data_IF_804466795750
#
_entry.id   IF_804466795750
#
_cell.length_a   1.000
_cell.length_b   1.000
_cell.length_c   1.000
_cell.angle_alpha   90.00
_cell.angle_beta   90.00
_cell.angle_gamma   90.00
#
_symmetry.space_group_name_H-M   'P 1'
#
loop_
_entity.id
_entity.type
_entity.pdbx_description
1 polymer ?
#
# COMPACT_ATOMS: atom_id res chain seq x y z
N UNK A 1 -9.56 -1.38 -2.91
CA UNK A 1 -9.42 -1.41 -1.43
C UNK A 1 -9.20 -0.37 -1.05
N UNK A 2 -7.99 0.94 -1.14
CA UNK A 2 -8.35 2.36 -0.53
C UNK A 2 -9.48 3.13 -0.84
N UNK A 3 -10.29 2.66 -2.07
CA UNK A 3 -11.75 3.58 -1.87
C UNK A 3 -12.58 2.72 -0.74
N UNK A 4 -12.86 1.48 -0.87
CA UNK A 4 -13.79 0.82 0.43
C UNK A 4 -13.18 1.41 1.60
N UNK A 5 -11.62 1.62 2.26
CA UNK A 5 -11.45 2.36 3.56
C UNK A 5 -11.29 3.83 3.51
N UNK A 6 -11.29 4.39 1.97
CA UNK A 6 -11.83 5.94 2.93
C UNK A 6 -13.24 5.83 3.16
N UNK A 7 -14.19 5.25 1.88
CA UNK A 7 -16.00 5.18 2.09
C UNK A 7 -16.28 4.77 3.31
N UNK A 8 -15.80 4.13 4.12
CA UNK A 8 -15.88 3.47 4.95
C UNK A 8 -15.34 4.90 6.07
N UNK A 9 -14.55 4.92 5.60
CA UNK A 9 -14.04 6.24 6.82
C UNK A 9 -15.12 7.79 6.76
N UNK A 10 -15.01 7.79 5.46
CA UNK A 10 -16.22 9.40 5.59
C UNK A 10 -17.94 8.66 6.15
N UNK A 11 -17.82 7.27 6.47
CA UNK A 11 -19.35 6.79 6.61
C UNK A 11 -19.70 6.79 7.89
N UNK A 12 -18.72 6.48 8.78
CA UNK A 12 -19.03 6.18 10.38
C UNK A 12 -18.43 7.34 10.89
N UNK A 13 -18.62 7.57 12.42
CA UNK A 13 -17.98 7.98 13.26
C UNK A 13 -17.17 7.31 14.08
N UNK A 14 -16.60 5.96 13.48
CA UNK A 14 -15.86 5.26 14.08
C UNK A 14 -14.29 5.56 14.23
N UNK A 15 -13.73 5.28 14.78
CA UNK A 15 -11.92 5.49 14.83
C UNK A 15 -11.80 5.12 13.82
N UNK A 16 -10.46 5.48 13.28
CA UNK A 16 -9.76 5.21 12.36
C UNK A 16 -9.39 3.64 11.84
N UNK A 17 -8.69 2.91 13.29
CA UNK A 17 -8.71 1.88 13.91
C UNK A 17 -9.61 0.70 13.49
N UNK A 18 -10.39 1.05 14.15
CA UNK A 18 -11.55 -0.17 14.28
C UNK A 18 -12.22 -0.12 12.42
N UNK A 19 -12.13 1.35 12.08
CA UNK A 19 -12.46 1.14 10.71
C UNK A 19 -12.10 0.50 9.52
N UNK A 20 -10.24 0.18 9.79
CA UNK A 20 -9.36 -0.59 9.16
C UNK A 20 -9.56 -1.71 9.65
N UNK A 21 -9.55 -2.27 11.11
CA UNK A 21 -9.97 -3.67 11.39
C UNK A 21 -10.99 -3.95 10.44
N UNK A 22 -12.01 -3.31 10.56
CA UNK A 22 -13.34 -4.09 10.07
C UNK A 22 -13.22 -4.36 8.35
N UNK A 23 -12.72 -3.52 8.08
CA UNK A 23 -12.41 -3.63 5.94
C UNK A 23 -11.74 -4.73 6.30
N UNK A 24 -10.64 -4.66 6.88
CA UNK A 24 -9.68 -6.03 6.72
C UNK A 24 -10.03 -7.48 7.13
N UNK A 25 -10.68 -7.24 8.11
CA UNK A 25 -12.05 -8.87 8.51
C UNK A 25 -13.07 -9.02 7.71
N UNK A 26 -13.15 -8.21 7.13
CA UNK A 26 -14.20 -8.47 5.71
C UNK A 26 -13.50 -9.14 4.53
N UNK A 27 -12.47 -8.74 4.53
CA UNK A 27 -11.72 -9.15 3.21
C UNK A 27 -11.11 -10.47 3.97
N UNK A 28 -10.95 -10.70 4.59
CA UNK A 28 -10.19 -11.77 5.43
C UNK A 28 -11.70 -13.24 5.67
N UNK A 29 -12.92 -12.90 5.63
CA UNK A 29 -14.09 -13.55 5.33
C UNK A 29 -13.90 -13.87 3.94
N UNK A 30 -14.07 -13.19 3.01
CA UNK A 30 -13.72 -13.75 1.55
C UNK A 30 -12.71 -14.20 0.96
N UNK A 31 -11.29 -14.47 1.99
CA UNK A 31 -10.73 -14.90 1.45
C UNK A 31 -10.79 -16.29 1.90
N UNK A 32 -11.00 -16.93 2.96
CA UNK A 32 -11.09 -17.83 4.28
C UNK A 32 -11.58 -18.88 3.49
N UNK A 33 -12.45 -18.97 2.66
CA UNK A 33 -12.97 -19.42 1.76
C UNK A 33 -12.02 -21.21 0.68
N UNK A 34 -10.80 -20.49 0.80
CA UNK A 34 -9.78 -20.97 -0.17
C UNK A 34 -8.63 -21.49 1.01
N UNK A 35 -8.64 -21.68 1.97
CA UNK A 35 -7.28 -22.18 3.37
C UNK A 35 -7.15 -23.04 3.33
N UNK A 36 -7.56 -24.42 2.35
CA UNK A 36 -6.89 -25.66 2.69
C UNK A 36 -5.91 -26.26 2.28
N UNK A 37 -5.23 -25.43 1.25
CA UNK A 37 -4.63 -25.80 0.22
C UNK A 37 -2.99 -24.87 0.31
N UNK A 38 -3.02 -24.10 1.49
CA UNK A 38 -1.71 -22.94 1.29
C UNK A 38 -0.75 -22.74 2.12
N UNK A 39 -1.18 -23.89 3.01
CA UNK A 39 -0.24 -23.83 4.27
C UNK A 39 1.36 -24.81 4.06
N UNK A 40 1.67 -25.62 3.20
CA UNK A 40 2.85 -25.84 2.53
C UNK A 40 3.61 -24.59 1.71
N UNK A 41 3.07 -24.00 0.87
CA UNK A 41 3.64 -23.06 0.44
C UNK A 41 3.79 -21.57 1.04
N UNK A 42 3.03 -21.45 2.17
CA UNK A 42 2.91 -20.89 3.49
C UNK A 42 4.82 -20.86 3.98
N UNK A 43 4.90 -21.98 4.16
CA UNK A 43 5.92 -22.59 5.03
C UNK A 43 7.39 -22.21 4.20
N UNK A 44 7.58 -22.49 2.95
CA UNK A 44 8.14 -21.90 1.54
C UNK A 44 8.39 -21.04 1.72
N UNK A 45 7.41 -20.04 1.36
CA UNK A 45 7.63 -18.66 0.85
C UNK A 45 8.06 -17.91 2.46
N UNK A 46 7.91 -18.16 3.74
CA UNK A 46 8.31 -17.72 4.85
C UNK A 46 9.92 -18.14 4.80
N UNK A 47 9.93 -19.16 4.22
CA UNK A 47 11.65 -19.24 4.23
C UNK A 47 12.63 -18.33 3.12
N UNK A 48 11.62 -17.94 2.34
CA UNK A 48 12.17 -16.72 0.81
C UNK A 48 12.31 -15.54 1.66
N UNK A 49 12.84 -15.34 2.49
CA UNK A 49 13.36 -13.68 3.13
C UNK A 49 13.98 -12.48 1.95
N UNK A 50 13.14 -12.50 1.12
CA UNK A 50 13.03 -11.79 0.18
C UNK A 50 11.85 -10.53 0.20
N UNK A 51 12.74 -9.19 -0.04
CA UNK A 51 12.16 -8.06 0.36
C UNK A 51 11.23 -7.62 -1.05
N UNK A 52 10.16 -7.10 -0.77
CA UNK A 52 9.19 -7.14 -1.71
C UNK A 52 9.62 -5.87 -2.52
N UNK A 53 9.48 -6.06 -3.91
CA UNK A 53 10.49 -5.07 -4.78
C UNK A 53 9.57 -4.16 -5.59
N UNK A 54 8.25 -3.67 -5.22
CA UNK A 54 7.08 -2.73 -5.41
C UNK A 54 8.13 -1.19 -5.42
N UNK A 55 7.54 -0.15 -6.81
CA UNK A 55 8.07 0.96 -6.33
C UNK A 55 7.13 1.88 -6.87
N UNK A 56 6.83 3.59 -6.68
CA UNK A 56 5.91 4.38 -6.76
C UNK A 56 6.29 5.50 -7.79
N UNK A 57 5.97 5.88 -8.78
CA UNK A 57 6.63 7.12 -9.36
C UNK A 57 5.08 7.99 -9.24
N UNK A 58 5.46 9.26 -9.24
CA UNK A 58 3.81 10.17 -9.44
C UNK A 58 4.75 11.16 -9.89
N UNK A 59 4.15 12.01 -10.74
CA UNK A 59 4.88 13.05 -11.97
C UNK A 59 3.84 14.00 -11.67
N UNK A 60 3.90 14.88 -12.07
CA UNK A 60 3.06 16.36 -12.01
C UNK A 60 3.87 17.32 -12.73
N UNK A 61 3.09 17.71 -13.99
CA UNK A 61 3.86 19.38 -15.18
C UNK A 61 3.23 20.39 -14.37
N UNK A 62 3.52 21.64 -15.11
CA UNK A 62 2.57 22.51 -15.35
C UNK A 62 1.79 22.58 -16.64
N UNK A 63 1.81 21.74 -16.82
CA UNK A 63 0.72 21.53 -18.48
C UNK A 63 -0.41 20.86 -18.02
N UNK A 64 -0.63 20.35 -16.92
CA UNK A 64 -1.70 19.43 -15.73
C UNK A 64 -1.29 18.23 -15.98
N UNK A 65 -0.21 17.72 -16.49
CA UNK A 65 -0.96 16.24 -16.69
C UNK A 65 0.06 15.58 -15.33
N UNK A 66 -0.90 14.66 -15.47
CA UNK A 66 -0.53 13.99 -13.87
C UNK A 66 -0.04 12.34 -14.35
N UNK A 67 0.60 11.98 -13.53
CA UNK A 67 0.64 10.49 -13.59
C UNK A 67 1.13 9.82 -12.18
N UNK A 68 0.87 8.69 -12.02
CA UNK A 68 1.12 7.80 -10.80
C UNK A 68 1.19 6.22 -11.49
N UNK A 69 2.50 5.77 -11.16
CA UNK A 69 2.62 4.61 -11.69
C UNK A 69 2.97 3.30 -10.57
N UNK A 70 2.71 2.39 -10.87
CA UNK A 70 3.11 1.60 -9.59
C UNK A 70 3.63 0.63 -10.21
N UNK A 71 5.13 -0.23 -10.20
CA UNK A 71 5.60 -1.54 -10.47
C UNK A 71 6.10 -2.40 -9.55
N UNK A 72 5.98 -3.28 -9.36
CA UNK A 72 6.01 -4.54 -8.49
C UNK A 72 6.78 -5.94 -9.35
N UNK A 73 7.98 -6.48 -9.07
CA UNK A 73 8.23 -7.33 -9.26
C UNK A 73 7.90 -8.72 -8.33
N UNK A 74 7.44 -8.46 -7.13
CA UNK A 74 6.55 -9.26 -6.28
C UNK A 74 7.73 -9.49 -4.98
N UNK A 75 7.96 -10.93 -4.82
CA UNK A 75 8.98 -11.72 -4.16
C UNK A 75 10.70 -11.49 -5.61
N UNK A 76 10.12 -11.14 -6.99
CA UNK A 76 10.90 -11.83 -7.81
C UNK A 76 10.46 -13.01 -7.94
N UNK A 77 10.68 -13.45 -9.22
CA UNK A 77 11.01 -14.81 -10.14
C UNK A 77 12.08 -15.69 -9.77
N UNK A 78 13.22 -14.35 -9.82
CA UNK A 78 14.65 -15.56 -10.30
C UNK A 78 15.20 -15.74 -11.83
N UNK A 79 13.92 -15.17 -12.42
CA UNK A 79 14.09 -15.28 -14.00
C UNK A 79 14.37 -14.19 -14.78
N UNK A 80 15.39 -14.38 -15.57
CA UNK A 80 16.01 -13.01 -16.70
C UNK A 80 15.27 -13.62 -18.03
N UNK A 81 14.51 -12.51 -18.84
CA UNK A 81 14.40 -12.34 -19.95
C UNK A 81 16.36 -12.34 -21.11
N UNK A 82 16.50 -13.41 -21.38
CA UNK A 82 17.73 -13.69 -22.21
C UNK A 82 17.48 -12.17 -23.11
N UNK A 83 16.39 -12.39 -24.02
CA UNK A 83 16.53 -11.13 -24.73
C UNK A 83 16.85 -9.52 -24.24
N UNK A 84 16.28 -9.37 -23.14
CA UNK A 84 15.67 -7.94 -23.18
C UNK A 84 16.61 -7.75 -21.62
N UNK A 85 17.39 -8.41 -20.82
CA UNK A 85 17.72 -8.32 -19.16
C UNK A 85 16.48 -7.91 -18.64
N UNK A 86 15.28 -8.00 -18.49
CA UNK A 86 14.35 -8.02 -17.49
C UNK A 86 14.11 -8.83 -16.78
N UNK A 87 14.03 -8.81 -15.56
CA UNK A 87 13.47 -9.80 -14.48
C UNK A 87 11.92 -9.78 -14.27
N UNK A 88 11.36 -11.18 -14.38
CA UNK A 88 9.86 -11.46 -14.35
C UNK A 88 9.60 -11.19 -12.91
N UNK A 89 8.49 -10.97 -13.09
CA UNK A 89 7.67 -10.84 -11.51
C UNK A 89 7.21 -12.32 -11.02
N UNK A 90 7.08 -12.44 -9.50
CA UNK A 90 5.96 -13.57 -9.48
C UNK A 90 5.21 -13.21 -8.35
N UNK A 91 3.91 -12.60 -9.20
CA UNK A 91 2.75 -11.97 -8.61
C UNK A 91 1.26 -13.61 -8.47
N UNK A 92 2.16 -14.40 -9.23
CA UNK A 92 1.20 -15.56 -9.07
C UNK A 92 1.56 -16.21 -7.60
N UNK A 93 3.13 -16.30 -6.74
CA UNK A 93 3.38 -16.89 -6.22
C UNK A 93 3.06 -15.27 -4.51
N UNK A 94 2.13 -14.69 -5.02
CA UNK A 94 2.22 -13.84 -3.82
C UNK A 94 1.12 -14.44 -3.48
N UNK A 95 1.08 -14.90 -1.83
CA UNK A 95 0.22 -15.44 -0.85
C UNK A 95 -0.72 -14.54 -0.65
N UNK A 96 -0.69 -13.59 -0.24
CA UNK A 96 -1.70 -12.19 -0.15
C UNK A 96 -2.89 -11.95 -0.83
N UNK A 97 -2.43 -11.98 -2.57
CA UNK A 97 -2.72 -11.71 -3.73
C UNK A 97 -3.53 -12.90 -4.55
N UNK A 98 -2.93 -13.61 -4.18
CA UNK A 98 -3.23 -15.47 -4.72
C UNK A 98 -3.07 -16.96 -3.59
N UNK A 99 -4.13 -16.79 -2.93
CA UNK A 99 -4.17 -17.54 -1.57
C UNK A 99 -4.63 -18.62 -2.09
N UNK A 100 -4.69 -19.42 -3.45
CA UNK A 100 -5.00 -20.45 -3.77
C UNK A 100 -3.83 -21.17 -4.59
N UNK A 101 -2.58 -20.34 -4.26
CA UNK A 101 -1.59 -20.96 -5.03
C UNK A 101 -1.57 -20.37 -6.47
N UNK A 102 -0.69 -21.11 -7.50
CA UNK A 102 -0.23 -21.69 -8.69
C UNK A 102 -1.17 -22.14 -9.16
N UNK A 103 -1.71 -23.65 -8.81
CA UNK A 103 -2.79 -24.61 -9.15
C UNK A 103 -4.30 -24.27 -8.87
N UNK A 104 -4.86 -22.51 -7.96
CA UNK A 104 -5.88 -22.26 -8.23
C UNK A 104 -6.44 -21.51 -9.50
N UNK A 105 -5.57 -20.83 -10.19
CA UNK A 105 -6.13 -20.35 -11.08
C UNK A 105 -6.23 -20.69 -12.62
N UNK A 106 -6.81 -20.41 -13.59
CA UNK A 106 -7.52 -20.70 -14.63
C UNK A 106 -6.23 -19.18 -15.30
N UNK A 107 -5.57 -19.45 -16.68
CA UNK A 107 -4.51 -19.03 -17.14
C UNK A 107 -5.28 -17.31 -17.70
N UNK A 108 -6.93 -17.65 -17.24
CA UNK A 108 -7.94 -16.28 -18.32
C UNK A 108 -8.24 -15.63 -17.46
N UNK A 109 -7.65 -15.30 -16.04
CA UNK A 109 -8.16 -14.81 -15.05
C UNK A 109 -7.02 -13.88 -14.86
N UNK A 110 -7.90 -12.63 -14.77
CA UNK A 110 -6.84 -10.86 -14.07
C UNK A 110 -6.48 -11.29 -12.14
N UNK A 111 -5.26 -11.22 -11.91
CA UNK A 111 -5.00 -11.21 -10.59
C UNK A 111 -5.61 -9.84 -9.81
N UNK A 112 -5.57 -10.21 -8.72
CA UNK A 112 -6.12 -9.09 -7.84
C UNK A 112 -4.31 -8.55 -7.82
N UNK A 113 -4.46 -7.20 -7.16
CA UNK A 113 -3.51 -6.41 -6.97
C UNK A 113 -3.99 -5.53 -5.97
N UNK A 114 -2.66 -5.29 -5.05
CA UNK A 114 -2.48 -4.00 -3.60
C UNK A 114 -2.06 -3.07 -4.14
N UNK A 115 -1.38 -2.57 -5.93
CA UNK A 115 -1.08 -1.64 -6.58
C UNK A 115 -2.11 -0.88 -6.39
N UNK A 116 -2.09 0.15 -6.15
CA UNK A 116 -2.85 1.30 -6.24
C UNK A 116 -2.30 2.78 -6.38
N UNK A 117 -2.25 2.89 -7.88
CA UNK A 117 -2.24 4.21 -8.38
C UNK A 117 -2.82 5.14 -8.05
N UNK A 118 -3.02 6.38 -7.45
CA UNK A 118 -4.01 7.21 -7.21
C UNK A 118 -4.15 8.50 -8.54
N UNK A 119 -5.57 8.88 -8.71
CA UNK A 119 -4.88 10.80 -9.04
C UNK A 119 -6.56 10.82 -8.31
N UNK A 120 -6.18 12.26 -7.51
CA UNK A 120 -6.79 12.63 -6.37
C UNK A 120 -7.46 14.42 -6.87
N UNK A 121 -8.84 14.56 -7.29
CA UNK A 121 -8.67 15.96 -7.17
C UNK A 121 -9.87 16.55 -6.40
N UNK A 122 -9.99 17.85 -5.72
CA UNK A 122 -10.82 18.65 -5.77
C UNK A 122 -11.09 19.68 -7.39
N UNK A 123 -11.90 20.94 -6.75
CA UNK A 123 -12.50 22.11 -6.95
C UNK A 123 -11.21 22.67 -7.63
N UNK A 124 -9.62 22.78 -6.88
CA UNK A 124 -8.65 23.23 -6.94
C UNK A 124 -7.19 22.85 -6.96
N UNK A 125 -7.78 21.96 -7.32
CA UNK A 125 -5.78 20.50 -7.14
C UNK A 125 -6.25 19.76 -7.28
N UNK A 126 -4.94 19.01 -8.05
CA UNK A 126 -4.83 17.52 -9.07
C UNK A 126 -3.57 17.37 -8.58
N UNK A 127 -3.61 15.86 -7.77
CA UNK A 127 -2.66 15.39 -7.02
C UNK A 127 -2.36 13.45 -7.28
N UNK A 128 -1.11 13.48 -8.09
CA UNK A 128 -0.92 11.92 -8.55
C UNK A 128 0.18 10.96 -7.28
N UNK A 129 -0.59 10.74 -6.93
CA UNK A 129 -0.18 9.70 -5.54
C UNK A 129 -0.46 7.99 -5.88
N UNK A 130 0.53 7.06 -4.94
CA UNK A 130 0.96 6.19 -4.43
C UNK A 130 1.98 5.96 -3.61
N UNK A 131 2.18 4.48 -3.27
CA UNK A 131 3.11 3.82 -2.46
C UNK A 131 3.42 2.42 -2.69
N UNK A 132 4.55 1.66 -2.58
CA UNK A 132 5.80 0.49 -2.66
C UNK A 132 4.65 0.09 -1.14
N UNK A 133 4.77 -0.70 -0.97
CA UNK A 133 4.45 -1.87 0.68
C UNK A 133 3.77 -2.62 0.63
N UNK A 134 3.58 -3.42 -0.72
CA UNK A 134 2.74 -5.14 -1.23
C UNK A 134 1.30 -4.73 -0.26
N UNK A 135 0.66 -5.69 0.87
CA UNK A 135 -0.26 -5.71 1.36
C UNK A 135 -0.61 -4.03 2.62
N UNK A 136 0.36 -3.53 2.33
CA UNK A 136 0.52 -2.09 3.35
C UNK A 136 0.35 -0.78 2.41
N UNK A 137 0.14 -1.05 1.42
CA UNK A 137 -0.20 -0.44 0.36
C UNK A 137 -1.28 0.65 0.37
N UNK A 138 -2.34 -0.75 0.51
CA UNK A 138 -3.96 0.09 0.49
C UNK A 138 -4.03 0.92 2.03
N UNK A 139 -3.37 0.31 3.31
CA UNK A 139 -3.81 0.89 4.85
C UNK A 139 -2.80 2.27 4.52
N UNK A 140 -1.67 2.38 3.93
CA UNK A 140 -0.62 3.77 4.01
C UNK A 140 -1.25 4.90 3.09
N UNK A 141 -1.78 4.01 1.97
CA UNK A 141 -2.31 5.29 1.22
C UNK A 141 -4.26 6.15 1.94
N UNK A 142 -4.56 5.03 2.57
CA UNK A 142 -6.02 5.10 3.45
C UNK A 142 -5.63 6.16 4.55
N UNK A 143 -4.75 6.20 5.45
CA UNK A 143 -4.53 6.89 5.64
C UNK A 143 -3.69 8.35 6.24
N UNK A 144 -2.54 8.19 4.71
CA UNK A 144 -2.43 9.55 4.39
C UNK A 144 -3.40 10.50 3.81
N UNK A 145 -4.03 9.69 2.98
CA UNK A 145 -5.48 10.36 2.37
C UNK A 145 -6.64 10.62 3.63
N UNK A 146 -6.75 10.05 4.42
CA UNK A 146 -7.57 10.43 5.64
C UNK A 146 -6.75 11.96 6.73
N UNK A 147 -5.19 11.99 6.83
CA UNK A 147 -5.17 13.03 7.28
C UNK A 147 -5.02 14.09 6.72
N UNK A 148 -4.53 14.27 4.89
CA UNK A 148 -4.82 14.71 4.70
C UNK A 148 -6.28 15.63 4.13
N UNK A 149 -7.34 14.67 4.23
CA UNK A 149 -8.59 15.73 4.47
C UNK A 149 -9.21 16.62 5.54
N UNK A 150 -8.21 16.17 6.78
CA UNK A 150 -8.78 16.31 7.60
C UNK A 150 -8.10 17.85 8.06
N UNK A 151 -6.30 18.12 7.66
CA UNK A 151 -5.82 18.87 8.06
C UNK A 151 -5.10 19.78 6.55
N UNK A 152 -5.12 19.21 5.37
CA UNK A 152 -5.34 19.78 4.02
C UNK A 152 -3.81 20.44 3.65
N UNK A 153 -2.70 19.37 4.16
CA UNK A 153 -1.13 19.62 4.15
C UNK A 153 -0.91 17.95 4.09
N UNK A 154 -0.21 18.01 2.51
CA UNK A 154 0.42 16.47 2.25
C UNK A 154 1.44 16.41 3.46
N UNK A 155 2.47 17.05 3.45
CA UNK A 155 3.82 17.05 4.18
C UNK A 155 3.47 16.38 5.78
N UNK A 156 2.52 17.19 6.11
CA UNK A 156 1.88 16.60 7.59
C UNK A 156 1.29 15.30 7.50
N UNK A 157 0.32 15.21 6.53
CA UNK A 157 -0.34 14.26 6.49
C UNK A 157 0.66 12.49 5.96
N UNK A 158 1.17 12.59 5.15
CA UNK A 158 2.58 11.91 4.74
C UNK A 158 3.02 11.30 6.16
N UNK A 159 3.66 12.20 7.09
CA UNK A 159 4.59 12.28 8.08
C UNK A 159 4.11 11.51 9.44
N UNK A 160 2.83 11.64 9.43
CA UNK A 160 2.07 11.07 10.58
C UNK A 160 2.27 9.42 10.54
N UNK A 161 2.54 8.94 11.92
CA UNK A 161 2.81 7.73 11.87
C UNK A 161 1.91 6.66 11.74
N UNK A 162 2.37 5.74 11.47
CA UNK A 162 1.19 4.51 10.57
C UNK A 162 1.06 3.21 11.75
N UNK A 163 -0.01 2.85 11.16
CA UNK A 163 -0.06 0.87 12.00
C UNK A 163 -0.72 0.31 10.69
N UNK A 164 -0.69 -0.81 10.43
CA UNK A 164 -0.74 -1.94 9.57
C UNK A 164 -1.73 -2.89 10.29
N UNK A 165 -2.80 -3.70 9.96
CA UNK A 165 -3.34 -4.55 10.73
C UNK A 165 -2.42 -5.71 9.57
N UNK A 166 -2.09 -6.97 9.98
CA UNK A 166 -2.09 -8.08 9.57
C UNK A 166 -2.66 -8.87 9.13
N UNK A 167 -2.40 -9.87 8.20
CA UNK A 167 -3.82 -11.06 7.61
C UNK A 167 -4.16 -12.32 9.32
N UNK A 168 -3.51 -11.70 10.00
CA UNK A 168 -3.64 -13.03 11.15
C UNK A 168 -4.57 -12.18 12.47
N UNK A 169 -4.59 -10.75 12.16
CA UNK A 169 -5.68 -9.82 12.86
C UNK A 169 -4.37 -9.14 14.04
N UNK A 170 -3.17 -9.71 14.03
CA UNK A 170 -2.21 -9.05 14.62
C UNK A 170 -1.69 -7.29 13.87
N UNK A 171 -1.59 -6.40 15.33
CA UNK A 171 -1.21 -4.87 14.73
C UNK A 171 0.33 -4.79 14.82
N UNK A 172 0.85 -4.40 13.80
CA UNK A 172 2.09 -3.83 13.47
C UNK A 172 2.14 -2.26 13.73
N UNK A 173 2.38 -1.57 14.34
CA UNK A 173 2.32 -0.07 14.50
C UNK A 173 3.69 1.16 14.78
N UNK A 174 3.70 2.25 14.40
CA UNK A 174 4.92 3.04 14.78
C UNK A 174 4.10 3.64 15.73
N UNK A 175 5.75 3.95 16.74
CA UNK A 175 4.92 4.80 17.93
C UNK A 175 3.93 5.89 17.63
N UNK A 176 3.09 6.07 18.72
CA UNK A 176 2.20 7.33 18.61
C UNK A 176 0.64 7.18 17.47
N UNK A 177 0.77 6.20 16.62
CA UNK A 177 0.10 6.14 15.58
C UNK A 177 -1.34 5.01 16.17
N UNK A 178 -1.31 4.66 17.41
CA UNK A 178 -2.77 3.84 18.03
C UNK A 178 -2.40 3.79 19.47
N UNK A 179 -3.40 3.69 19.89
CA UNK A 179 -3.25 3.44 21.75
C UNK A 179 -2.44 1.76 21.73
N UNK A 180 -1.57 1.83 23.01
CA UNK A 180 -0.94 0.84 23.20
C UNK A 180 -1.88 -0.29 23.61
N UNK A 181 -1.82 -1.98 22.88
CA UNK A 181 -2.79 -3.01 23.69
C UNK A 181 -2.19 -4.25 23.29
N UNK A 182 -2.86 -5.20 23.81
CA UNK A 182 -1.90 -6.63 24.01
C UNK A 182 -2.13 -7.15 22.23
N UNK A 183 -2.58 -6.75 21.40
CA UNK A 183 -2.02 -7.16 19.66
C UNK A 183 -0.98 -6.67 19.09
N UNK A 184 -0.98 -5.37 19.49
CA UNK A 184 0.45 -4.70 19.08
C UNK A 184 1.79 -4.62 19.07
N UNK A 185 2.36 -4.58 18.18
CA UNK A 185 4.06 -4.93 17.80
C UNK A 185 4.11 -3.28 17.18
N UNK A 186 5.42 -2.67 18.36
CA UNK A 186 5.42 -1.12 17.51
C UNK A 186 7.02 -1.65 16.60
N UNK A 187 6.72 -0.72 15.99
CA UNK A 187 8.50 -0.91 15.48
C UNK A 187 9.32 0.86 15.60
N UNK A 188 9.97 0.88 14.58
CA UNK A 188 10.62 2.08 14.96
C UNK A 188 10.23 3.07 14.10
N UNK A 189 10.17 4.35 14.51
CA UNK A 189 9.39 5.62 13.84
C UNK A 189 9.86 5.77 12.21
N UNK A 190 9.32 6.02 11.50
CA UNK A 190 9.30 6.18 9.82
C UNK A 190 10.00 4.73 9.15
N UNK A 191 9.56 3.58 10.02
CA UNK A 191 9.99 2.14 9.81
C UNK A 191 9.47 2.12 7.80
N UNK A 192 10.45 1.17 7.33
CA UNK A 192 9.86 1.08 5.64
C UNK A 192 8.59 -0.02 5.41
N UNK A 193 8.83 -0.84 6.97
CA UNK A 193 7.79 -1.94 6.44
C UNK A 193 6.20 -0.99 6.28
N UNK A 194 5.88 -0.03 6.92
CA UNK A 194 4.73 1.13 6.05
C UNK A 194 4.79 1.80 5.20
N UNK A 195 5.58 1.43 4.37
CA UNK A 195 5.53 1.96 2.67
C UNK A 195 6.48 2.73 2.45
N UNK A 196 5.70 3.86 1.57
CA UNK A 196 6.20 5.22 0.74
C UNK A 196 5.39 5.73 0.61
N UNK A 197 4.79 6.39 0.84
CA UNK A 197 4.04 7.56 -0.29
C UNK A 197 4.67 8.83 -0.88
N UNK A 198 4.49 8.57 -1.72
CA UNK A 198 4.92 10.03 -3.08
C UNK A 198 3.27 10.65 -3.41
N UNK A 199 3.83 12.33 -3.43
CA UNK A 199 2.70 13.05 -3.79
C UNK A 199 3.17 13.92 -4.73
N UNK A 200 2.96 13.66 -5.92
CA UNK A 200 3.23 15.20 -6.90
C UNK A 200 1.90 15.78 -7.50
N UNK A 201 1.87 16.83 -7.64
CA UNK A 201 0.39 18.09 -8.06
C UNK A 201 0.68 18.97 -8.09
N UNK A 202 -0.04 19.90 -8.56
CA UNK A 202 -0.49 21.43 -8.63
C UNK A 202 -1.64 21.75 -7.51
N UNK A 203 -1.16 22.79 -6.71
CA UNK A 203 -1.51 23.74 -5.82
C UNK A 203 -1.20 25.13 -6.25
N UNK A 204 -1.55 25.95 -7.12
CA UNK A 204 -1.11 27.31 -7.43
C UNK A 204 0.23 26.81 -8.21
N UNK A 205 1.03 26.19 -7.56
CA UNK A 205 2.51 25.44 -8.24
C UNK A 205 2.56 24.00 -8.14
N UNK A 206 3.57 23.73 -8.67
CA UNK A 206 3.62 21.97 -9.15
C UNK A 206 4.34 21.88 -7.72
N UNK A 207 4.26 20.56 -7.23
CA UNK A 207 4.46 20.37 -5.85
C UNK A 207 4.82 19.00 -6.17
N UNK A 208 5.59 18.78 -4.99
CA UNK A 208 6.40 16.99 -4.70
C UNK A 208 6.47 16.67 -3.27
N UNK A 209 5.87 16.31 -2.81
CA UNK A 209 6.38 14.94 -1.47
C UNK A 209 6.54 13.59 -1.07
N UNK A 210 7.70 13.67 -0.59
CA UNK A 210 8.09 12.32 -0.22
C UNK A 210 8.30 11.63 1.04
N UNK A 211 7.97 10.70 1.16
CA UNK A 211 8.19 9.64 2.76
C UNK A 211 9.42 9.39 3.34
N UNK A 212 9.60 10.37 4.44
CA UNK A 212 11.29 9.37 5.23
C UNK A 212 11.52 8.36 5.12
N UNK A 213 10.19 7.70 5.14
CA UNK A 213 10.61 5.94 5.41
C UNK A 213 11.09 5.05 4.04
N UNK A 214 11.09 6.18 2.86
CA UNK A 214 12.21 5.65 1.81
C UNK A 214 12.88 6.51 1.35
N UNK A 215 12.92 7.69 1.82
CA UNK A 215 14.22 8.68 1.19
C UNK A 215 13.21 10.02 1.06
N UNK A 216 13.77 11.03 1.99
CA UNK A 216 12.66 12.54 2.22
C UNK A 216 13.62 13.49 1.11
N UNK A 217 12.40 13.75 -0.21
CA UNK A 217 12.57 15.20 -0.72
C UNK A 217 11.17 16.00 -0.82
N UNK A 218 11.48 16.85 -0.61
CA UNK A 218 10.17 18.01 -0.60
C UNK A 218 10.63 18.87 -1.79
N UNK A 219 9.78 19.04 -2.39
CA UNK A 219 10.02 19.99 -3.69
C UNK A 219 8.54 21.08 -3.58
N UNK A 220 8.77 22.04 -3.78
CA UNK A 220 7.55 23.46 -3.73
C UNK A 220 8.48 24.33 -5.04
N UNK A 221 7.83 24.79 -5.49
CA UNK A 221 8.26 25.91 -6.10
C UNK A 221 8.00 27.59 -6.06
#
# INVERSE_FOLDING_TARGET
MVLKYLKALTSSNDNLEETLLNVYLERKQNFEIFENRSSLVKQEIEKLSSSPSTIQISTSDSDNNHYSITFSSGYGSGVICKRTGMFFNNSLGEIELNPQGFLGNTYSERLISNMSPLIVSNKESIYALGSPGADRISTALAQVIYNYINNNDWSTAISKPRFHVNQNGSVRAEPESIEDNKNVTFTNANDMYFGGVCVTGINDDVVAYGDKRRGDINWTN
#
